data_IF_555270462280
#
_entry.id   IF_555270462280
#
_cell.length_a   1.000
_cell.length_b   1.000
_cell.length_c   1.000
_cell.angle_alpha   90.00
_cell.angle_beta   90.00
_cell.angle_gamma   90.00
#
_symmetry.space_group_name_H-M   'P 1'
#
loop_
_entity.id
_entity.type
_entity.pdbx_description
1 polymer ?
#
# COMPACT_ATOMS: atom_id res chain seq x y z
N UNK A 1 -5.01 18.08 16.13
CA UNK A 1 -4.95 16.57 16.40
C UNK A 1 -4.21 15.87 15.23
N UNK A 2 -2.97 15.06 15.81
CA UNK A 2 -1.94 14.67 14.64
C UNK A 2 -2.45 13.67 13.79
N UNK A 3 -1.94 13.14 12.62
CA UNK A 3 -2.14 11.85 12.19
C UNK A 3 -0.93 11.10 12.13
N UNK A 4 -1.65 9.56 11.93
CA UNK A 4 0.24 8.94 11.65
C UNK A 4 -0.65 7.87 11.00
N UNK A 5 -0.35 7.66 9.31
CA UNK A 5 -0.57 6.90 8.62
C UNK A 5 0.20 5.46 8.52
N UNK A 6 -0.71 4.34 8.87
CA UNK A 6 0.43 3.15 8.52
C UNK A 6 0.18 2.35 7.52
N UNK A 7 1.59 2.79 6.31
CA UNK A 7 1.71 2.46 4.83
C UNK A 7 2.41 1.12 5.24
N UNK A 8 2.42 0.34 5.88
CA UNK A 8 3.93 -1.01 5.80
C UNK A 8 3.17 -2.30 5.00
N UNK A 9 1.99 -2.63 5.27
CA UNK A 9 1.38 -3.40 4.76
C UNK A 9 1.69 -3.97 3.26
N UNK A 10 2.05 -5.46 3.02
CA UNK A 10 2.32 -5.99 1.63
C UNK A 10 1.29 -6.25 0.96
N UNK A 11 -0.01 -6.55 1.53
CA UNK A 11 -1.50 -6.89 0.58
C UNK A 11 -1.40 -8.06 -0.31
N UNK A 12 -0.77 -8.79 -0.25
CA UNK A 12 -0.69 -10.31 -1.23
C UNK A 12 -1.76 -11.11 -1.05
N UNK A 13 -2.81 -10.81 -0.89
CA UNK A 13 -3.96 -11.47 -0.70
C UNK A 13 -5.12 -10.84 -2.13
N UNK A 14 -4.62 -9.67 -2.66
CA UNK A 14 -5.05 -9.22 -4.12
C UNK A 14 -3.93 -9.62 -5.14
N UNK A 15 -3.15 -10.43 -4.97
CA UNK A 15 -2.51 -10.57 -6.06
C UNK A 15 -3.40 -11.25 -6.98
N UNK A 16 -3.55 -11.26 -8.69
CA UNK A 16 -2.21 -10.00 -9.39
C UNK A 16 -2.28 -8.49 -9.17
N UNK A 17 -3.34 -7.76 -8.48
CA UNK A 17 -3.05 -6.60 -8.65
C UNK A 17 -2.48 -6.32 -7.91
N UNK A 18 -1.86 -6.30 -6.62
CA UNK A 18 -1.51 -6.32 -5.59
C UNK A 18 0.42 -7.25 -6.11
N UNK A 19 1.49 -6.46 -5.90
CA UNK A 19 2.89 -7.47 -5.38
C UNK A 19 3.82 -6.66 -4.49
N UNK A 20 4.52 -7.06 -4.53
CA UNK A 20 5.54 -6.95 -3.10
C UNK A 20 6.25 -5.04 -3.28
N UNK A 21 6.34 -4.49 -4.48
CA UNK A 21 6.30 -3.55 -4.72
C UNK A 21 5.60 -2.44 -5.04
N UNK A 22 4.19 -3.24 -5.25
CA UNK A 22 3.07 -2.81 -5.30
C UNK A 22 2.08 -3.15 -4.86
N UNK A 23 1.99 -2.29 -3.34
CA UNK A 23 1.26 -2.83 -2.19
C UNK A 23 -0.23 -2.77 -2.68
N UNK A 24 -1.44 -3.42 -1.85
CA UNK A 24 -2.57 -3.02 -2.25
C UNK A 24 -2.93 -1.25 -1.52
N UNK A 25 -2.35 -0.71 -0.46
CA UNK A 25 -2.32 0.82 -0.43
C UNK A 25 -2.30 1.46 -1.50
N UNK A 26 -1.31 1.34 -2.86
CA UNK A 26 -1.46 2.05 -3.63
C UNK A 26 -1.87 1.76 -5.26
N UNK A 27 -2.79 0.57 -4.77
CA UNK A 27 -3.64 0.41 -6.66
C UNK A 27 -4.59 0.87 -6.34
N UNK A 28 -4.99 2.13 -7.32
CA UNK A 28 -5.87 2.58 -7.97
C UNK A 28 -7.32 1.88 -8.28
N UNK A 29 -8.18 1.35 -7.25
CA UNK A 29 -9.21 0.79 -7.44
C UNK A 29 -10.46 1.47 -7.74
N UNK A 30 -10.82 2.68 -7.16
CA UNK A 30 -11.49 3.56 -6.46
C UNK A 30 -11.11 4.69 -7.51
N UNK A 31 -12.36 5.53 -8.65
CA UNK A 31 -12.25 6.77 -9.08
C UNK A 31 -10.70 7.20 -9.52
N UNK A 32 -10.07 6.45 -9.84
CA UNK A 32 -8.14 6.66 -10.58
C UNK A 32 -7.82 6.66 -9.39
N UNK A 33 -7.78 7.24 -7.39
CA UNK A 33 -7.17 7.24 -6.51
C UNK A 33 -6.86 5.74 -5.82
N UNK A 34 -5.60 5.75 -5.24
CA UNK A 34 -4.97 4.83 -4.53
C UNK A 34 -5.67 4.82 -3.05
N UNK A 35 -5.83 3.99 -2.12
CA UNK A 35 -6.42 3.73 -0.98
C UNK A 35 -5.61 4.42 -0.19
N UNK A 36 -4.33 5.05 -0.11
CA UNK A 36 -2.82 5.73 0.56
C UNK A 36 -3.54 6.88 0.49
N UNK A 37 -3.88 7.58 -0.74
CA UNK A 37 -4.24 8.80 -1.07
C UNK A 37 -5.57 9.42 -0.25
N UNK A 38 -6.60 8.26 -0.39
CA UNK A 38 -7.82 8.29 0.47
C UNK A 38 -7.80 8.57 1.51
N UNK A 39 -6.74 7.47 2.26
CA UNK A 39 -6.07 7.83 3.94
C UNK A 39 -6.15 9.26 4.04
N UNK A 40 -4.73 9.91 3.06
CA UNK A 40 -4.12 10.96 3.17
C UNK A 40 -5.51 12.22 3.39
N UNK A 41 -6.66 12.09 2.02
CA UNK A 41 -7.23 12.80 2.12
C UNK A 41 -8.55 12.90 3.40
N UNK A 42 -8.77 11.64 4.23
CA UNK A 42 -9.04 11.57 5.44
C UNK A 42 -8.43 12.39 6.93
N UNK A 43 -7.12 11.96 6.38
CA UNK A 43 -5.88 12.90 7.36
C UNK A 43 -6.29 14.20 7.68
N UNK A 44 -6.56 14.78 6.42
CA UNK A 44 -6.53 16.52 5.79
C UNK A 44 -7.69 17.12 7.01
N UNK A 45 -8.89 16.21 7.37
CA UNK A 45 -10.13 16.47 7.88
C UNK A 45 -9.50 17.27 9.37
N UNK A 46 -8.62 16.53 9.71
CA UNK A 46 -8.59 16.83 11.52
C UNK A 46 -7.14 17.49 11.55
N UNK A 47 -5.87 16.67 10.61
CA UNK A 47 -4.87 17.03 10.58
C UNK A 47 -4.27 18.07 9.43
N UNK A 48 -3.36 19.40 9.51
CA UNK A 48 -2.40 19.87 8.28
C UNK A 48 -1.83 19.25 7.89
N UNK A 49 -1.27 19.80 6.82
CA UNK A 49 -0.16 18.49 6.19
C UNK A 49 1.27 18.26 7.33
N UNK A 50 1.83 19.79 7.78
CA UNK A 50 2.73 18.94 8.73
C UNK A 50 2.46 18.16 10.01
N UNK A 51 1.00 18.43 10.20
CA UNK A 51 0.60 17.36 11.43
C UNK A 51 0.75 15.97 10.99
N UNK A 52 0.70 15.48 9.66
CA UNK A 52 0.51 14.15 8.94
C UNK A 52 2.04 13.27 9.33
N UNK A 53 2.27 12.46 9.57
CA UNK A 53 2.85 10.99 9.92
C UNK A 53 2.79 9.93 9.17
N UNK A 54 3.98 9.66 8.51
CA UNK A 54 3.57 8.19 7.39
C UNK A 54 4.92 7.52 7.82
N UNK A 55 4.53 6.25 8.82
CA UNK A 55 5.38 5.25 8.42
C UNK A 55 5.20 3.85 7.03
N UNK A 56 5.86 3.69 6.80
CA UNK A 56 6.11 2.24 5.22
C UNK A 56 7.73 1.96 5.58
N UNK A 57 7.64 0.89 4.62
CA UNK A 57 8.51 0.27 4.21
C UNK A 57 9.46 1.03 3.63
N UNK A 58 10.73 1.34 3.09
CA UNK A 58 11.58 2.05 2.56
C UNK A 58 11.46 1.97 1.53
N UNK A 59 11.15 1.03 0.49
CA UNK A 59 11.17 0.39 -0.94
C UNK A 59 9.38 1.22 -1.27
N UNK A 60 8.81 1.68 -0.69
CA UNK A 60 7.59 2.46 -0.62
C UNK A 60 7.80 3.77 -0.79
N UNK A 61 8.76 4.31 -0.52
CA UNK A 61 9.44 5.86 -0.34
C UNK A 61 8.80 6.85 -1.74
N UNK A 62 8.99 6.16 -2.89
CA UNK A 62 9.08 6.88 -3.76
C UNK A 62 7.42 6.64 -3.91
N UNK A 63 6.33 5.54 -3.90
CA UNK A 63 5.30 5.62 -4.47
C UNK A 63 4.17 6.54 -3.23
N UNK A 64 4.92 6.78 -2.28
CA UNK A 64 4.17 7.35 -1.36
C UNK A 64 4.85 8.72 -1.80
N UNK A 65 5.68 9.64 -2.28
CA UNK A 65 6.10 10.68 -3.06
C UNK A 65 5.22 10.94 -4.15
N UNK A 66 4.71 9.75 -5.14
CA UNK A 66 4.04 10.14 -6.19
C UNK A 66 2.93 10.21 -6.14
N UNK A 67 2.04 9.35 -4.88
CA UNK A 67 0.89 9.64 -4.76
C UNK A 67 0.73 11.09 -3.83
N UNK A 68 1.16 11.32 -3.04
CA UNK A 68 0.98 13.06 -2.38
C UNK A 68 1.34 13.81 -3.40
N UNK A 69 2.44 13.99 -4.87
CA UNK A 69 2.29 14.82 -5.69
C UNK A 69 1.16 14.86 -6.54
N UNK A 70 0.24 13.83 -6.88
CA UNK A 70 -0.70 13.17 -7.09
C UNK A 70 -1.77 14.41 -6.57
N UNK A 71 -1.60 14.68 -5.42
CA UNK A 71 -2.88 15.12 -4.44
C UNK A 71 -2.67 16.41 -4.38
N UNK A 72 -1.26 17.08 -4.93
CA UNK A 72 -0.44 18.30 -4.86
C UNK A 72 -0.23 18.51 -3.01
N UNK A 73 0.20 18.10 -2.53
CA UNK A 73 0.24 17.74 -0.59
C UNK A 73 1.29 17.62 -0.44
N UNK A 74 1.75 18.33 0.07
CA UNK A 74 3.85 18.57 0.82
C UNK A 74 3.49 18.12 2.38
N UNK A 75 4.37 16.65 2.33
CA UNK A 75 3.82 16.59 3.87
C UNK A 75 5.96 17.00 3.69
N UNK A 76 6.29 17.23 5.61
CA UNK A 76 7.26 17.72 5.67
C UNK A 76 8.59 16.21 6.06
N UNK A 77 9.51 16.11 5.10
CA UNK A 77 10.10 14.90 4.96
C UNK A 77 10.51 14.47 6.18
N UNK A 78 11.10 14.94 7.59
CA UNK A 78 10.84 14.69 8.75
C UNK A 78 10.18 13.41 9.25
N UNK A 79 9.01 14.10 8.68
CA UNK A 79 7.73 13.03 8.99
C UNK A 79 7.37 11.78 8.12
N UNK A 80 8.19 11.34 7.47
CA UNK A 80 8.00 10.27 6.43
C UNK A 80 9.13 9.25 6.86
N UNK A 81 8.63 8.35 7.30
CA UNK A 81 9.06 7.37 8.64
C UNK A 81 9.71 5.99 7.74
N UNK A 82 11.00 5.76 7.11
CA UNK A 82 11.27 4.51 6.94
C UNK A 82 11.26 3.04 7.33
N UNK A 83 11.11 2.30 6.96
CA UNK A 83 10.60 1.62 8.02
C UNK A 83 11.94 0.68 7.55
N UNK A 84 13.30 -0.09 7.79
CA UNK A 84 14.09 -1.08 6.77
C UNK A 84 13.15 -2.34 6.99
N UNK A 85 12.68 -2.87 7.72
CA UNK A 85 12.19 -4.51 7.67
C UNK A 85 10.73 -4.17 7.99
N UNK A 86 9.65 -4.46 8.08
CA UNK A 86 8.38 -4.69 8.44
C UNK A 86 7.82 -5.49 9.73
N UNK A 87 8.03 -4.85 11.16
CA UNK A 87 7.93 -5.05 12.17
C UNK A 87 6.85 -5.61 12.86
N UNK A 88 5.49 -5.55 11.63
CA UNK A 88 4.37 -4.95 11.93
C UNK A 88 3.86 -3.65 12.91
N UNK A 89 2.48 -3.78 13.53
CA UNK A 89 1.85 -2.23 13.74
C UNK A 89 2.50 -1.24 15.11
N UNK A 90 2.68 -2.16 16.28
CA UNK A 90 3.28 -1.47 17.57
C UNK A 90 4.72 -1.09 16.73
N UNK A 91 5.96 -1.57 16.72
CA UNK A 91 7.06 -0.78 16.21
C UNK A 91 7.12 0.18 15.67
N UNK A 92 6.09 0.51 14.11
CA UNK A 92 5.63 1.62 13.72
C UNK A 92 5.28 2.85 14.27
N UNK A 93 4.05 2.35 15.56
CA UNK A 93 3.33 3.86 16.06
C UNK A 93 4.09 4.12 17.12
N UNK A 94 5.27 3.23 17.75
CA UNK A 94 6.24 3.47 18.77
C UNK A 94 7.42 4.93 18.50
N UNK A 95 7.88 4.08 17.28
CA UNK A 95 8.79 5.66 16.38
C UNK A 95 8.26 6.92 16.29
N UNK A 96 7.11 7.09 15.68
CA UNK A 96 6.69 8.09 16.03
C UNK A 96 6.17 8.80 17.20
N UNK A 97 5.22 7.86 18.13
CA UNK A 97 4.73 8.23 19.46
C UNK A 97 5.94 8.89 20.25
N UNK A 98 7.46 8.09 20.31
CA UNK A 98 8.12 8.53 21.45
C UNK A 98 9.10 9.76 20.92
N UNK A 99 8.58 10.58 19.45
CA UNK A 99 9.62 11.38 19.27
C UNK A 99 8.91 12.55 19.42
N UNK A 100 7.36 12.61 19.47
CA UNK A 100 6.45 13.50 19.08
C UNK A 100 5.13 12.96 20.15
N UNK A 101 4.79 14.19 21.02
CA UNK A 101 3.78 14.56 21.91
C UNK A 101 2.36 15.08 21.12
N UNK A 102 1.47 14.55 21.89
CA UNK A 102 -0.40 14.88 21.53
C UNK A 102 -0.65 13.43 20.99
N UNK A 103 -1.67 13.96 20.97
CA UNK A 103 -3.23 12.78 20.33
C UNK A 103 -2.68 12.61 18.89
N UNK A 104 -2.38 11.24 18.78
CA UNK A 104 -2.42 10.98 17.49
C UNK A 104 -4.20 9.98 16.77
N UNK A 105 -4.78 10.29 15.44
CA UNK A 105 -5.04 9.36 15.04
C UNK A 105 -4.22 8.28 14.00
N UNK A 106 -4.18 6.87 14.32
CA UNK A 106 -3.78 6.49 13.74
C UNK A 106 -4.43 5.52 12.80
N UNK A 107 -4.15 5.30 11.62
CA UNK A 107 -5.14 5.35 10.13
C UNK A 107 -4.22 4.27 9.42
N UNK A 108 -5.14 3.07 9.10
CA UNK A 108 -4.40 1.97 8.11
C UNK A 108 -4.41 2.90 6.61
N UNK A 109 -3.77 3.23 5.68
CA UNK A 109 -3.23 3.12 4.83
C UNK A 109 -4.28 2.70 3.30
N UNK A 110 -4.66 0.89 4.23
CA UNK A 110 -5.18 0.55 2.94
C UNK A 110 -6.90 -0.02 3.28
N UNK A 111 -7.33 0.55 4.36
CA UNK A 111 -8.77 0.37 4.28
C UNK A 111 -9.59 1.46 3.25
N UNK A 112 -10.33 0.87 3.29
CA UNK A 112 -11.72 1.89 2.37
C UNK A 112 -12.59 2.07 3.75
N UNK A 113 -12.76 3.52 3.65
CA UNK A 113 -14.00 4.28 4.91
C UNK A 113 -14.33 5.13 4.03
N UNK A 114 -15.94 5.16 4.50
CA UNK A 114 -16.45 6.25 3.85
C UNK A 114 -16.61 7.72 5.16
N UNK A 115 -16.49 8.57 4.75
CA UNK A 115 -16.32 9.82 5.89
C UNK A 115 -17.57 10.55 5.26
N UNK A 116 -17.87 10.47 6.48
CA UNK A 116 -19.70 10.70 6.94
C UNK A 116 -20.04 11.72 8.26
N UNK A 117 -20.94 12.45 8.44
CA UNK A 117 -20.70 13.21 10.18
C UNK A 117 -20.54 12.01 11.34
N UNK A 118 -20.88 11.07 11.15
CA UNK A 118 -20.96 9.65 12.18
C UNK A 118 -19.42 9.87 12.50
N UNK A 119 -18.37 9.67 11.25
CA UNK A 119 -17.09 9.81 11.12
C UNK A 119 -16.52 10.67 12.07
N UNK A 120 -16.96 11.62 11.42
CA UNK A 120 -16.26 13.22 12.34
C UNK A 120 -16.56 13.31 13.92
N UNK A 121 -18.19 13.24 13.92
CA UNK A 121 -18.63 12.79 15.68
C UNK A 121 -17.86 11.83 16.24
N UNK A 122 -17.68 10.59 15.96
CA UNK A 122 -16.99 9.60 16.13
C UNK A 122 -15.39 10.21 16.96
N UNK A 123 -14.38 10.85 16.26
CA UNK A 123 -12.99 10.78 16.07
C UNK A 123 -13.09 12.53 17.02
N UNK A 124 -14.02 13.43 17.23
CA UNK A 124 -14.07 14.06 18.04
C UNK A 124 -14.34 13.41 19.60
N UNK A 125 -15.13 12.48 19.88
CA UNK A 125 -16.12 11.88 20.98
C UNK A 125 -14.53 11.35 21.31
N UNK A 126 -13.75 10.31 20.33
CA UNK A 126 -12.42 9.85 20.98
C UNK A 126 -11.45 10.30 20.41
N UNK A 127 -10.97 12.08 20.23
CA UNK A 127 -10.05 12.67 21.07
C UNK A 127 -10.69 13.08 22.72
N UNK A 128 -11.57 13.45 22.94
CA UNK A 128 -11.76 13.49 24.33
C UNK A 128 -11.86 12.65 25.40
N UNK A 129 -11.37 11.14 24.88
CA UNK A 129 -11.47 9.77 25.55
C UNK A 129 -9.90 9.59 25.55
N UNK A 130 -9.19 10.11 24.42
CA UNK A 130 -7.64 9.83 24.52
C UNK A 130 -6.99 10.66 25.71
N UNK A 131 -7.10 11.85 26.75
CA UNK A 131 -6.70 11.83 27.79
C UNK A 131 -6.58 10.43 28.59
N UNK A 132 -7.71 9.88 28.68
CA UNK A 132 -7.75 8.45 29.42
C UNK A 132 -7.16 7.39 28.99
N UNK A 133 -7.36 7.07 27.61
CA UNK A 133 -7.55 5.97 27.41
C UNK A 133 -6.90 5.45 25.83
N UNK A 134 -6.79 4.24 25.87
CA UNK A 134 -6.63 4.18 24.24
C UNK A 134 -7.46 3.66 23.77
N UNK A 135 -8.05 5.00 22.69
CA UNK A 135 -9.46 4.39 21.60
C UNK A 135 -9.03 3.69 20.83
N UNK A 136 -9.99 2.85 20.51
CA UNK A 136 -10.39 1.97 19.02
C UNK A 136 -11.81 2.32 18.31
N UNK A 137 -12.04 2.10 17.32
CA UNK A 137 -12.98 2.49 16.48
C UNK A 137 -13.68 0.69 15.89
N UNK A 138 -14.99 0.90 16.64
CA UNK A 138 -15.77 -0.64 16.81
C UNK A 138 -16.96 -0.38 15.31
N UNK A 139 -16.76 -1.65 14.35
CA UNK A 139 -17.74 -1.14 13.54
C UNK A 139 -18.55 -2.65 14.05
N UNK A 140 -19.74 -2.84 13.27
CA UNK A 140 -20.49 -3.52 14.21
C UNK A 140 -21.07 -4.71 13.18
N UNK A 141 -20.38 -5.61 13.68
CA UNK A 141 -20.79 -7.04 12.58
C UNK A 141 -21.80 -6.97 11.77
N UNK A 142 -21.68 -7.64 10.59
CA UNK A 142 -22.39 -8.08 9.55
C UNK A 142 -22.58 -9.63 9.41
N UNK A 143 -21.11 -9.87 9.76
CA UNK A 143 -20.83 -11.84 9.47
C UNK A 143 -19.98 -11.91 10.59
N UNK A 144 -19.88 -13.39 11.00
CA UNK A 144 -18.71 -13.78 11.41
C UNK A 144 -17.39 -13.68 10.47
N UNK A 145 -16.63 -13.45 10.79
CA UNK A 145 -15.21 -13.24 10.04
C UNK A 145 -13.76 -13.34 10.87
N UNK A 146 -13.10 -14.46 10.85
CA UNK A 146 -11.91 -15.04 10.75
C UNK A 146 -10.68 -14.18 11.52
N UNK A 147 -10.65 -13.02 10.26
CA UNK A 147 -9.82 -12.22 10.00
C UNK A 147 -9.78 -10.85 10.74
N UNK A 148 -10.62 -10.70 11.50
CA UNK A 148 -10.95 -9.26 12.68
C UNK A 148 -10.52 -9.49 14.12
N UNK A 149 -10.32 -8.47 14.68
CA UNK A 149 -10.26 -7.97 16.10
C UNK A 149 -11.70 -8.12 16.25
N UNK A 150 -12.47 -8.65 17.56
CA UNK A 150 -13.84 -8.30 17.83
C UNK A 150 -13.07 -7.75 19.58
N UNK A 151 -14.18 -6.79 20.03
CA UNK A 151 -14.24 -5.92 21.09
C UNK A 151 -15.50 -6.04 21.38
N UNK A 152 -15.78 -6.18 22.94
CA UNK A 152 -16.76 -6.68 23.84
C UNK A 152 -16.88 -5.35 24.25
N UNK A 153 -18.00 -4.61 23.88
CA UNK A 153 -18.46 -3.11 25.14
C UNK A 153 -18.48 -3.60 26.06
N UNK A 154 -17.88 -3.29 27.77
CA UNK A 154 -18.21 -2.66 29.16
C UNK A 154 -19.09 -2.13 29.20
N UNK A 155 -18.35 -1.08 30.41
CA UNK A 155 -19.18 -0.37 30.95
C UNK A 155 -19.13 0.88 30.06
N UNK A 156 -20.51 1.30 30.36
CA UNK A 156 -20.58 2.76 29.09
C UNK A 156 -20.16 4.14 29.63
N UNK A 157 -19.89 4.92 28.36
CA UNK A 157 -18.99 6.43 28.89
C UNK A 157 -19.79 7.25 27.79
N UNK A 158 -21.21 7.49 27.99
CA UNK A 158 -22.35 7.82 27.21
C UNK A 158 -22.16 7.15 26.27
N UNK A 159 -22.04 8.16 24.51
CA UNK A 159 -22.14 6.71 23.51
C UNK A 159 -21.34 6.05 22.97
N UNK A 160 -20.05 6.17 24.23
CA UNK A 160 -18.71 4.96 24.13
C UNK A 160 -18.68 3.99 25.07
N UNK A 161 -17.90 2.86 25.03
CA UNK A 161 -18.07 2.11 26.03
C UNK A 161 -16.21 1.79 26.41
N UNK A 162 -15.91 1.12 27.60
CA UNK A 162 -14.63 0.90 28.55
C UNK A 162 -14.81 -0.43 27.45
N UNK A 163 -13.53 -0.90 26.94
CA UNK A 163 -13.81 -2.50 26.70
C UNK A 163 -13.57 -3.79 27.72
N UNK A 164 -14.46 -4.09 27.86
CA UNK A 164 -14.44 -5.44 28.71
C UNK A 164 -13.45 -7.09 27.98
N UNK A 165 -13.25 -6.64 27.04
CA UNK A 165 -13.00 -7.83 26.13
C UNK A 165 -12.38 -7.65 24.91
N UNK A 166 -10.94 -7.45 24.11
CA UNK A 166 -10.43 -7.36 22.97
C UNK A 166 -9.58 -8.99 22.61
N UNK A 167 -9.75 -9.17 21.35
CA UNK A 167 -9.71 -10.79 20.60
C UNK A 167 -9.34 -10.73 19.65
N UNK A 168 -7.98 -10.68 18.73
CA UNK A 168 -7.86 -10.35 17.95
C UNK A 168 -8.01 -11.97 16.94
N UNK A 169 -7.99 -12.32 15.51
CA UNK A 169 -8.28 -13.03 14.87
C UNK A 169 -8.77 -14.41 15.51
N UNK A 170 -10.28 -14.57 16.09
CA UNK A 170 -10.68 -15.80 16.56
C UNK A 170 -10.75 -16.94 15.48
N UNK A 171 -10.95 -17.71 16.13
CA UNK A 171 -12.01 -18.90 15.07
C UNK A 171 -13.35 -18.79 14.74
N UNK A 172 -13.50 -19.31 13.72
CA UNK A 172 -15.01 -18.91 13.13
C UNK A 172 -16.37 -19.11 14.42
N UNK A 173 -16.17 -20.13 15.08
CA UNK A 173 -16.87 -20.78 16.12
C UNK A 173 -17.15 -19.71 17.08
N UNK A 174 -16.09 -19.01 17.15
CA UNK A 174 -15.67 -17.64 18.32
C UNK A 174 -16.30 -16.57 18.01
N UNK A 175 -15.81 -16.38 16.81
CA UNK A 175 -16.44 -15.08 15.35
C UNK A 175 -17.76 -15.31 15.78
N UNK A 176 -18.44 -15.98 15.41
CA UNK A 176 -20.02 -16.25 15.47
C UNK A 176 -21.14 -16.00 16.48
N UNK A 177 -19.95 -16.69 17.85
CA UNK A 177 -20.74 -16.58 19.11
C UNK A 177 -20.22 -15.05 19.23
N UNK A 178 -19.76 -13.84 18.96
CA UNK A 178 -19.07 -12.75 19.42
C UNK A 178 -19.97 -12.06 19.03
N UNK A 179 -20.21 -12.67 17.36
CA UNK A 179 -21.81 -11.15 16.58
C UNK A 179 -22.85 -11.53 17.19
N UNK A 180 -23.05 -12.81 17.69
CA UNK A 180 -24.58 -12.95 18.43
C UNK A 180 -24.61 -12.44 20.07
N UNK A 181 -22.95 -12.37 20.45
CA UNK A 181 -23.23 -11.80 22.16
C UNK A 181 -23.13 -9.59 21.71
N UNK A 182 -23.11 -9.23 20.42
CA UNK A 182 -23.17 -7.75 20.66
C UNK A 182 -21.70 -7.38 20.39
N UNK A 183 -20.70 -8.16 20.45
CA UNK A 183 -19.64 -7.76 19.89
C UNK A 183 -19.29 -6.58 18.60
N UNK A 184 -18.08 -6.05 18.75
CA UNK A 184 -17.77 -4.78 17.67
C UNK A 184 -16.84 -5.65 16.90
N UNK A 185 -16.63 -5.00 15.50
CA UNK A 185 -14.91 -5.44 14.81
C UNK A 185 -14.51 -4.36 15.07
N UNK A 186 -12.93 -4.49 15.67
CA UNK A 186 -11.73 -3.89 15.55
C UNK A 186 -11.64 -3.42 14.23
N UNK A 187 -11.80 -1.69 14.07
CA UNK A 187 -11.31 -1.44 12.84
C UNK A 187 -9.99 -1.19 12.04
N UNK A 188 -9.35 -1.46 13.10
CA UNK A 188 -7.57 -0.80 12.98
C UNK A 188 -7.18 0.35 13.20
N UNK A 189 -8.10 1.28 13.02
CA UNK A 189 -8.36 2.99 13.20
C UNK A 189 -8.17 2.88 14.82
N UNK A 190 -7.05 3.83 15.10
CA UNK A 190 -7.15 4.10 16.84
C UNK A 190 -7.11 5.61 16.87
N UNK A 191 -7.59 6.51 18.39
CA UNK A 191 -6.70 7.45 18.63
C UNK A 191 -5.88 7.52 20.21
N UNK A 192 -4.66 7.56 19.71
CA UNK A 192 -3.69 7.61 21.20
C UNK A 192 -3.50 9.06 21.67
N UNK A 193 -3.15 9.45 23.15
CA UNK A 193 -2.06 10.35 23.42
C UNK A 193 -0.75 9.85 23.32
N UNK A 194 0.19 10.30 22.76
CA UNK A 194 1.58 9.98 22.92
C UNK A 194 1.96 9.10 24.84
N UNK A 195 1.17 10.42 25.63
CA UNK A 195 1.67 9.79 27.15
C UNK A 195 1.33 8.94 27.58
N UNK A 196 -0.31 8.14 27.32
CA UNK A 196 -0.96 7.02 27.55
C UNK A 196 -0.46 6.19 27.13
N UNK A 197 -0.06 6.09 25.65
CA UNK A 197 0.37 5.21 24.73
C UNK A 197 1.72 4.85 25.72
N UNK A 198 3.00 5.19 25.94
CA UNK A 198 4.51 5.00 26.51
C UNK A 198 3.82 4.63 27.76
N UNK A 199 3.13 4.72 28.39
CA UNK A 199 2.77 4.03 29.94
C UNK A 199 2.42 3.24 29.65
N UNK A 200 1.73 2.18 28.77
CA UNK A 200 0.82 1.25 28.83
C UNK A 200 2.15 0.62 28.00
N UNK A 201 3.06 0.95 26.52
CA UNK A 201 4.23 0.27 26.43
C UNK A 201 5.03 -0.07 27.18
N UNK A 202 5.49 0.61 28.07
CA UNK A 202 6.70 0.35 29.38
C UNK A 202 6.03 -0.10 30.46
N UNK A 203 4.62 -0.78 30.51
CA UNK A 203 4.17 -1.71 31.24
C UNK A 203 3.87 -2.61 30.74
N UNK A 204 3.33 -3.18 29.61
CA UNK A 204 3.00 -4.55 29.14
C UNK A 204 4.42 -4.81 27.76
N UNK A 205 4.92 -4.06 27.38
CA UNK A 205 6.22 -4.84 26.23
C UNK A 205 7.56 -3.75 26.83
N UNK A 206 7.81 -3.73 28.00
CA UNK A 206 8.86 -2.64 27.80
C UNK A 206 10.65 -3.21 26.86
N UNK A 207 10.53 -4.59 26.58
CA UNK A 207 11.51 -4.90 26.05
C UNK A 207 11.24 -4.29 24.08
N UNK A 208 10.36 -3.79 23.37
CA UNK A 208 10.01 -3.36 22.42
C UNK A 208 10.51 -1.80 22.92
N UNK A 209 10.41 -0.98 23.79
CA UNK A 209 10.21 -0.03 24.42
C UNK A 209 12.40 0.42 24.32
N UNK A 210 12.79 -0.62 25.16
CA UNK A 210 14.37 -0.83 25.16
C UNK A 210 15.27 -0.81 23.85
N UNK A 211 14.49 -1.84 22.63
CA UNK A 211 15.28 -1.34 21.40
C UNK A 211 14.91 -0.39 20.78
N UNK A 212 14.78 0.99 21.48
CA UNK A 212 14.64 2.21 20.89
C UNK A 212 15.45 3.11 21.65
N UNK A 213 16.29 2.63 22.04
CA UNK A 213 17.37 3.24 22.82
C UNK A 213 18.68 3.64 21.87
N UNK A 214 18.73 2.62 21.23
CA UNK A 214 19.86 3.16 19.32
C UNK A 214 19.11 3.95 19.11
N UNK A 215 20.41 5.04 18.31
CA UNK A 215 19.67 5.96 17.61
C UNK A 215 19.63 5.38 16.14
N UNK A 216 20.20 4.18 16.11
CA UNK A 216 20.41 3.41 14.58
C UNK A 216 19.44 2.65 14.26
N UNK A 217 18.88 3.15 13.43
CA UNK A 217 17.17 2.52 12.90
C UNK A 217 17.20 0.82 12.48
N UNK A 218 18.47 0.85 11.74
CA UNK A 218 19.38 -0.51 11.57
C UNK A 218 19.19 -1.79 12.16
N UNK A 219 19.81 -1.36 13.45
CA UNK A 219 20.15 -1.46 14.81
C UNK A 219 18.88 -1.90 15.26
N UNK A 220 17.86 -1.03 15.34
CA UNK A 220 16.62 -0.79 16.36
C UNK A 220 15.82 -2.16 15.69
N UNK A 221 15.54 -1.95 14.08
CA UNK A 221 14.33 -3.05 13.65
C UNK A 221 14.91 -4.56 14.07
N UNK A 222 16.56 -5.09 13.81
CA UNK A 222 17.01 -6.13 13.93
C UNK A 222 16.65 -6.42 15.13
N UNK A 223 16.40 -5.92 16.27
CA UNK A 223 16.20 -6.07 17.80
C UNK A 223 15.22 -5.99 17.41
N UNK A 224 13.65 -5.57 17.26
CA UNK A 224 12.09 -5.88 17.17
C UNK A 224 11.71 -6.76 17.06
N UNK A 225 10.75 -7.87 17.74
CA UNK A 225 9.70 -8.85 17.89
C UNK A 225 9.04 -8.04 16.25
N UNK A 226 8.53 -9.01 15.88
CA UNK A 226 6.84 -8.96 14.58
C UNK A 226 5.81 -8.95 15.25
N UNK A 227 5.49 -7.86 16.22
CA UNK A 227 4.28 -7.71 16.74
C UNK A 227 3.35 -6.96 16.82
N UNK A 228 1.83 -6.88 16.33
CA UNK A 228 1.16 -5.76 16.53
C UNK A 228 0.34 -4.92 17.84
N UNK A 229 -0.16 -3.63 17.62
CA UNK A 229 -0.15 -3.05 18.75
C UNK A 229 -1.04 -3.39 19.36
N UNK A 230 -2.13 -4.31 18.69
CA UNK A 230 -3.54 -5.28 19.49
C UNK A 230 -2.92 -6.52 20.08
N UNK A 231 -2.17 -6.95 19.78
CA UNK A 231 -1.87 -8.23 20.61
C UNK A 231 -0.26 -7.59 21.74
N UNK A 232 0.15 -6.72 21.53
CA UNK A 232 1.19 -6.13 22.03
C UNK A 232 0.49 -5.64 23.46
N UNK A 233 -0.68 -4.37 23.22
CA UNK A 233 -1.30 -3.59 24.17
C UNK A 233 -2.90 -4.07 24.09
N UNK A 234 -3.14 -3.92 23.37
CA UNK A 234 -4.63 -3.86 23.28
C UNK A 234 -5.42 -5.00 23.66
N UNK A 235 -4.89 -6.00 23.73
CA UNK A 235 -5.42 -7.35 24.28
C UNK A 235 -4.98 -7.27 25.28
N UNK A 236 -4.29 -6.79 26.22
CA UNK A 236 -3.77 -7.03 27.33
C UNK A 236 -3.91 -5.30 28.67
N UNK A 237 -4.41 -4.07 27.86
CA UNK A 237 -4.53 -3.18 28.78
C UNK A 237 -5.77 -2.72 29.01
N UNK A 238 -5.89 -2.47 30.38
CA UNK A 238 -7.38 -2.08 31.20
C UNK A 238 -7.84 -0.55 30.96
N UNK A 239 -6.65 0.29 30.05
CA UNK A 239 -7.29 1.56 29.81
C UNK A 239 -7.57 1.36 28.27
N UNK A 240 -8.44 1.04 27.57
CA UNK A 240 -9.10 0.76 26.25
C UNK A 240 -10.61 1.20 26.26
N UNK A 241 -10.23 2.02 25.32
CA UNK A 241 -12.37 2.59 25.16
C UNK A 241 -12.28 2.36 23.38
N UNK A 242 -13.77 1.96 23.55
CA UNK A 242 -14.61 1.61 21.53
C UNK A 242 -15.33 2.75 21.77
N UNK A 243 -15.50 3.48 20.50
CA UNK A 243 -16.50 4.56 19.70
C UNK A 243 -17.16 3.78 18.76
N UNK A 244 -18.10 3.22 18.85
CA UNK A 244 -19.05 2.63 17.99
C UNK A 244 -18.85 3.38 16.81
N UNK A 245 -18.33 3.06 15.75
CA UNK A 245 -18.67 3.81 14.32
C UNK A 245 -19.51 3.19 13.25
N UNK A 246 -20.90 4.31 12.70
CA UNK A 246 -21.57 3.85 12.12
C UNK A 246 -21.35 4.38 10.66
N UNK A 247 -20.10 3.73 10.01
CA UNK A 247 -20.28 4.43 8.66
C UNK A 247 -19.18 3.44 7.90
N UNK A 248 -19.75 2.93 6.13
CA UNK A 248 -19.23 1.92 5.57
C UNK A 248 -17.76 1.93 5.73
N UNK A 249 -17.39 0.48 5.42
CA UNK A 249 -16.17 0.32 6.20
C UNK A 249 -15.27 -1.14 5.83
N UNK A 250 -14.64 -1.10 5.02
CA UNK A 250 -13.90 -2.33 4.54
C UNK A 250 -12.16 -2.53 4.79
N UNK A 251 -11.43 -3.63 5.09
CA UNK A 251 -10.11 -3.60 5.03
C UNK A 251 -9.62 -4.10 3.83
N UNK A 252 -10.35 -4.39 2.77
CA UNK A 252 -10.46 -4.68 1.80
C UNK A 252 -9.17 -5.93 1.71
N UNK A 253 -9.49 -6.67 2.69
CA UNK A 253 -8.47 -8.21 2.37
C UNK A 253 -8.37 -8.95 1.38
N UNK A 254 -9.46 -8.69 0.84
CA UNK A 254 -9.69 -10.31 -0.29
C UNK A 254 -10.26 -9.20 -1.66
N UNK A 255 -10.64 -10.67 -2.54
CA UNK A 255 -11.63 -10.21 -3.72
C UNK A 255 -13.02 -10.30 -3.58
N UNK A 256 -13.28 -11.18 -2.20
CA UNK A 256 -14.50 -11.14 -2.27
C UNK A 256 -14.85 -9.81 -0.93
N UNK A 257 -14.38 -9.24 -0.47
CA UNK A 257 -14.09 -8.39 0.03
C UNK A 257 -14.40 -6.48 -0.96
N UNK A 258 -13.29 -7.11 -2.12
CA UNK A 258 -14.03 -5.90 -2.94
C UNK A 258 -15.41 -6.00 -3.64
N UNK A 259 -15.96 -7.25 -4.15
CA UNK A 259 -16.80 -7.35 -4.52
C UNK A 259 -18.26 -6.97 -3.43
N UNK A 260 -18.01 -7.13 -2.15
CA UNK A 260 -18.82 -6.78 -1.42
C UNK A 260 -18.81 -4.87 -1.40
N UNK A 261 -18.08 -3.86 -1.59
CA UNK A 261 -18.10 -2.84 -1.69
C UNK A 261 -18.49 -2.04 -2.98
N UNK A 262 -17.71 -3.32 -3.72
CA UNK A 262 -18.21 -2.53 -5.37
C UNK A 262 -19.69 -2.67 -5.84
N UNK A 263 -20.27 -1.22 -6.50
CA UNK A 263 -21.46 -1.19 -6.82
C UNK A 263 -21.97 -2.27 -8.27
N UNK A 264 -23.17 -2.77 -7.99
CA UNK A 264 -23.89 -4.38 -8.57
C UNK A 264 -24.07 -3.43 -9.95
N UNK A 265 -24.12 -4.40 -11.05
CA UNK A 265 -25.51 -4.48 -11.92
C UNK A 265 -26.62 -4.83 -11.43
N UNK A 266 -27.51 -5.04 -12.37
CA UNK A 266 -29.10 -5.70 -11.89
C UNK A 266 -28.52 -7.24 -12.25
N UNK A 267 -27.84 -7.89 -12.45
CA UNK A 267 -27.45 -9.06 -12.06
C UNK A 267 -26.58 -9.78 -11.30
N UNK A 268 -25.95 -8.79 -10.54
CA UNK A 268 -25.09 -9.16 -9.60
C UNK A 268 -23.81 -9.07 -9.66
N UNK A 269 -23.54 -8.09 -10.87
CA UNK A 269 -21.95 -8.51 -11.28
C UNK A 269 -21.61 -7.18 -11.54
N UNK A 270 -19.88 -7.09 -10.79
CA UNK A 270 -19.35 -5.94 -10.18
C UNK A 270 -17.74 -5.65 -10.66
N UNK A 271 -17.64 -4.80 -11.44
CA UNK A 271 -16.55 -4.29 -12.69
C UNK A 271 -15.76 -3.26 -12.01
N UNK A 272 -14.26 -3.40 -12.69
CA UNK A 272 -13.24 -2.39 -12.17
C UNK A 272 -12.17 -2.22 -13.39
N UNK A 273 -12.10 -1.25 -14.03
CA UNK A 273 -11.80 -0.90 -15.58
C UNK A 273 -12.61 -1.31 -16.63
N UNK A 274 -12.10 -1.92 -17.71
CA UNK A 274 -13.10 -2.18 -18.59
C UNK A 274 -14.43 -2.86 -18.28
N UNK A 275 -15.65 -2.36 -18.90
CA UNK A 275 -16.84 -3.24 -18.81
C UNK A 275 -17.02 -4.38 -19.63
N UNK A 276 -17.18 -5.08 -18.84
CA UNK A 276 -17.07 -6.69 -19.67
C UNK A 276 -18.38 -6.78 -20.51
N UNK A 277 -18.28 -7.91 -21.76
CA UNK A 277 -19.24 -7.69 -22.42
C UNK A 277 -19.82 -9.25 -21.59
N UNK A 278 -21.25 -9.62 -21.44
CA UNK A 278 -21.66 -10.17 -20.60
C UNK A 278 -23.16 -10.79 -21.20
N UNK A 279 -23.42 -11.90 -21.43
CA UNK A 279 -24.39 -13.06 -21.64
C UNK A 279 -24.84 -14.19 -20.46
N UNK A 280 -26.03 -14.12 -20.39
CA UNK A 280 -26.70 -15.29 -19.22
C UNK A 280 -25.64 -15.13 -17.94
N UNK A 281 -24.84 -13.96 -17.44
CA UNK A 281 -23.88 -14.34 -15.99
C UNK A 281 -24.28 -13.47 -15.20
N UNK A 282 -24.09 -13.83 -14.06
CA UNK A 282 -24.49 -13.40 -13.08
C UNK A 282 -23.40 -13.32 -11.50
N UNK A 283 -23.64 -12.41 -10.52
CA UNK A 283 -22.59 -12.62 -9.25
C UNK A 283 -21.39 -12.21 -9.50
N UNK A 284 -20.70 -12.05 -10.55
CA UNK A 284 -19.34 -11.90 -11.14
C UNK A 284 -18.61 -10.85 -10.55
N UNK A 285 -17.55 -10.71 -10.25
CA UNK A 285 -16.22 -9.75 -10.06
C UNK A 285 -15.30 -9.72 -10.99
N UNK A 286 -15.42 -8.70 -11.82
CA UNK A 286 -13.87 -9.01 -13.07
C UNK A 286 -13.08 -7.75 -12.92
N UNK A 287 -12.01 -7.55 -13.20
CA UNK A 287 -11.12 -6.40 -12.92
C UNK A 287 -10.25 -6.89 -13.82
N UNK A 288 -10.32 -5.68 -14.91
CA UNK A 288 -9.38 -5.82 -16.14
C UNK A 288 -9.17 -4.34 -16.91
N UNK A 289 -8.56 -4.05 -17.85
CA UNK A 289 -8.49 -3.00 -18.07
C UNK A 289 -8.69 -3.72 -19.82
N UNK A 290 -8.66 -5.05 -20.09
CA UNK A 290 -9.16 -5.75 -21.19
C UNK A 290 -10.36 -5.77 -21.18
N UNK A 291 -11.07 -5.93 -23.11
CA UNK A 291 -12.19 -6.99 -22.96
C UNK A 291 -12.47 -8.06 -22.56
N UNK A 292 -13.24 -8.28 -21.83
CA UNK A 292 -13.78 -9.21 -21.24
C UNK A 292 -14.84 -9.92 -21.70
N UNK A 293 -15.21 -10.87 -22.56
CA UNK A 293 -16.28 -11.51 -22.56
C UNK A 293 -16.76 -12.73 -21.97
N UNK A 294 -17.48 -13.10 -21.28
CA UNK A 294 -18.70 -13.79 -20.24
C UNK A 294 -19.77 -14.76 -20.52
N UNK A 295 -19.94 -15.84 -20.74
CA UNK A 295 -21.08 -16.34 -21.53
C UNK A 295 -21.25 -17.71 -20.19
N UNK A 296 -22.58 -17.46 -20.07
CA UNK A 296 -23.44 -18.36 -18.99
C UNK A 296 -22.17 -18.67 -17.62
N UNK A 297 -21.90 -17.34 -17.23
CA UNK A 297 -20.51 -17.52 -15.89
C UNK A 297 -21.12 -17.24 -14.55
N UNK A 298 -21.29 -18.00 -13.87
CA UNK A 298 -21.93 -17.38 -12.32
C UNK A 298 -20.86 -17.63 -11.24
N UNK A 299 -20.75 -16.30 -10.31
CA UNK A 299 -19.95 -17.02 -8.80
C UNK A 299 -18.45 -16.78 -8.92
N UNK A 300 -18.06 -15.92 -10.02
CA UNK A 300 -16.59 -16.04 -10.32
C UNK A 300 -16.22 -14.84 -10.11
N UNK A 301 -14.74 -14.54 -9.73
CA UNK A 301 -13.84 -13.77 -9.48
C UNK A 301 -12.61 -14.16 -10.63
N UNK A 302 -12.30 -13.21 -11.88
CA UNK A 302 -11.84 -12.70 -12.85
C UNK A 302 -11.02 -11.58 -12.62
N UNK A 303 -9.74 -11.94 -12.53
CA UNK A 303 -8.98 -10.52 -12.27
C UNK A 303 -7.83 -10.78 -13.02
N UNK A 304 -7.86 -9.80 -14.41
CA UNK A 304 -7.10 -9.93 -15.54
C UNK A 304 -5.27 -8.41 -14.99
N UNK A 305 -4.19 -8.93 -15.22
CA UNK A 305 -3.68 -7.98 -15.29
C UNK A 305 -2.49 -7.73 -16.99
N UNK A 306 -1.85 -7.37 -16.98
CA UNK A 306 -0.79 -7.31 -18.22
C UNK A 306 -0.20 -8.61 -18.29
N UNK A 307 0.24 -8.99 -16.96
CA UNK A 307 1.09 -10.95 -17.15
C UNK A 307 0.69 -11.73 -16.43
N UNK A 308 -0.90 -11.65 -16.06
CA UNK A 308 -0.80 -12.82 -15.09
C UNK A 308 -2.94 -12.52 -14.95
N UNK A 309 -3.38 -13.71 -15.03
CA UNK A 309 -4.73 -13.72 -14.90
C UNK A 309 -5.56 -14.79 -13.75
N UNK A 310 -5.94 -14.58 -13.14
CA UNK A 310 -6.71 -15.03 -11.60
C UNK A 310 -8.16 -15.20 -12.06
N UNK A 311 -8.24 -16.96 -11.94
CA UNK A 311 -10.14 -16.92 -11.91
C UNK A 311 -10.47 -17.62 -10.57
N UNK A 312 -11.38 -17.03 -10.06
CA UNK A 312 -11.47 -18.06 -8.93
C UNK A 312 -13.06 -18.41 -8.61
N UNK A 313 -13.72 -18.71 -7.66
CA UNK A 313 -14.77 -18.65 -7.35
C UNK A 313 -15.39 -18.17 -6.13
N UNK A 314 -16.38 -17.47 -6.15
CA UNK A 314 -16.67 -16.30 -5.26
C UNK A 314 -16.72 -16.72 -3.82
N UNK A 315 -16.11 -16.21 -2.74
CA UNK A 315 -15.98 -17.04 -1.12
C UNK A 315 -14.93 -17.77 -1.25
N UNK A 316 -13.87 -17.89 -2.26
CA UNK A 316 -12.76 -18.54 -1.93
C UNK A 316 -11.42 -17.81 -2.30
N UNK A 317 -11.92 -16.28 -2.34
CA UNK A 317 -10.54 -15.34 -2.48
C UNK A 317 -9.33 -15.67 -1.46
N UNK A 318 -9.75 -16.02 -0.21
CA UNK A 318 -8.86 -15.98 1.02
C UNK A 318 -7.45 -17.10 0.35
N UNK A 319 -7.97 -17.93 -0.35
CA UNK A 319 -7.11 -19.00 -0.70
C UNK A 319 -5.57 -18.58 -1.88
N UNK A 320 -6.03 -16.86 -2.48
CA UNK A 320 -5.17 -16.44 -2.90
C UNK A 320 -3.87 -16.65 -2.36
N UNK A 321 -3.85 -16.11 -1.11
CA UNK A 321 -2.54 -16.74 -0.38
C UNK A 321 -1.72 -17.84 -0.17
N UNK A 322 -2.22 -18.73 -0.36
CA UNK A 322 -1.64 -19.78 -0.52
C UNK A 322 -1.35 -20.04 -2.13
N UNK A 323 -1.74 -19.85 -3.28
CA UNK A 323 -1.53 -19.95 -4.76
C UNK A 323 -0.08 -18.65 -4.30
N UNK A 324 -0.09 -17.65 -4.17
CA UNK A 324 1.34 -16.42 -3.92
C UNK A 324 2.02 -16.93 -3.22
N UNK A 325 2.08 -17.79 -1.85
CA UNK A 325 2.85 -18.56 -1.45
C UNK A 325 3.68 -19.41 -2.12
N UNK A 326 2.77 -20.32 -3.26
CA UNK A 326 3.72 -21.55 -4.01
C UNK A 326 4.35 -20.64 -5.02
N UNK A 327 3.99 -19.79 -6.02
CA UNK A 327 4.31 -18.56 -6.59
C UNK A 327 6.13 -17.54 -6.14
N UNK A 328 5.36 -17.45 -5.08
CA UNK A 328 7.03 -17.00 -4.13
C UNK A 328 7.99 -18.39 -4.24
N UNK A 329 7.48 -19.17 -3.43
CA UNK A 329 8.51 -20.93 -3.45
C UNK A 329 9.37 -21.46 -5.03
N UNK A 330 8.26 -20.72 -6.10
CA UNK A 330 9.19 -20.73 -7.40
C UNK A 330 10.17 -19.71 -8.02
N UNK A 331 9.79 -18.59 -6.69
CA UNK A 331 10.80 -17.24 -7.47
C UNK A 331 10.21 -16.55 -8.61
N UNK A 332 9.32 -17.12 -8.75
CA UNK A 332 8.45 -16.15 -9.98
C UNK A 332 8.50 -14.53 -9.86
N UNK A 333 8.64 -13.79 -10.60
CA UNK A 333 8.97 -12.48 -10.57
C UNK A 333 7.68 -12.02 -10.42
N UNK A 334 6.61 -12.01 -11.45
CA UNK A 334 5.31 -11.68 -10.96
C UNK A 334 4.82 -11.69 -9.46
N UNK A 335 5.51 -12.45 -8.22
CA UNK A 335 5.26 -11.67 -6.70
C UNK A 335 5.12 -10.41 -6.48
N UNK A 336 6.40 -10.12 -7.05
CA UNK A 336 7.37 -9.40 -6.81
C UNK A 336 7.19 -7.73 -7.62
N UNK A 337 7.13 -7.99 -8.55
CA UNK A 337 6.83 -6.48 -9.99
C UNK A 337 5.90 -6.76 -10.69
N UNK A 338 5.22 -5.89 -11.41
CA UNK A 338 4.57 -5.79 -12.42
C UNK A 338 5.21 -5.16 -13.86
N UNK A 339 5.08 -5.74 -14.61
CA UNK A 339 5.85 -5.48 -15.96
C UNK A 339 5.86 -3.96 -15.88
N UNK A 340 4.99 -2.97 -15.40
CA UNK A 340 5.49 -2.03 -15.43
C UNK A 340 5.91 -1.37 -13.62
N UNK A 341 7.42 -1.17 -13.63
CA UNK A 341 8.01 -0.64 -12.64
C UNK A 341 7.96 1.16 -12.21
N UNK A 342 7.19 1.59 -11.06
CA UNK A 342 7.64 2.80 -10.96
C UNK A 342 8.83 3.18 -10.62
N UNK A 343 9.56 4.34 -10.65
CA UNK A 343 10.67 4.85 -10.33
C UNK A 343 10.32 6.23 -9.88
N UNK A 344 11.71 7.33 -9.33
CA UNK A 344 11.77 8.68 -8.89
C UNK A 344 11.63 9.25 -10.12
N UNK A 345 11.54 9.14 -10.90
CA UNK A 345 12.10 9.88 -12.34
C UNK A 345 11.03 9.50 -13.18
N UNK A 346 10.10 8.37 -12.64
CA UNK A 346 8.78 8.36 -13.88
C UNK A 346 8.74 6.63 -13.76
N UNK A 347 8.24 6.30 -15.06
CA UNK A 347 8.33 4.27 -15.01
C UNK A 347 8.78 3.55 -16.24
N UNK A 348 9.11 1.87 -16.31
CA UNK A 348 9.17 1.80 -17.34
C UNK A 348 8.09 0.52 -17.22
N UNK A 349 7.80 0.32 -18.33
CA UNK A 349 7.15 -0.92 -19.03
C UNK A 349 7.90 -1.93 -19.48
N UNK A 350 8.29 -3.06 -19.24
CA UNK A 350 8.30 -4.17 -20.07
C UNK A 350 7.73 -4.87 -21.02
N UNK A 351 8.16 -4.05 -22.34
CA UNK A 351 6.93 -4.52 -23.33
C UNK A 351 6.66 -5.84 -23.96
N UNK A 352 8.34 -6.34 -23.84
CA UNK A 352 8.68 -8.01 -24.43
C UNK A 352 10.11 -8.43 -23.74
N UNK A 353 10.42 -9.60 -23.74
CA UNK A 353 11.38 -9.94 -23.11
C UNK A 353 11.55 -11.89 -24.15
N UNK A 354 12.78 -11.74 -23.98
CA UNK A 354 13.24 -12.90 -24.97
C UNK A 354 14.80 -13.39 -24.07
N UNK A 355 15.10 -14.52 -25.26
CA UNK A 355 16.65 -14.89 -24.19
C UNK A 355 17.72 -13.85 -24.14
N UNK A 356 17.96 -13.07 -25.48
CA UNK A 356 19.06 -11.87 -25.35
C UNK A 356 18.46 -10.91 -25.68
N UNK A 357 16.88 -10.40 -25.31
CA UNK A 357 16.33 -8.64 -25.49
C UNK A 357 15.91 -8.59 -24.62
N UNK A 358 15.57 -7.58 -24.10
CA UNK A 358 14.35 -6.92 -23.77
C UNK A 358 13.78 -5.44 -24.45
N UNK A 359 12.76 -5.13 -24.62
CA UNK A 359 12.18 -4.40 -25.23
C UNK A 359 10.86 -3.87 -23.56
N UNK A 360 11.30 -2.16 -23.40
CA UNK A 360 10.82 -1.46 -22.58
C UNK A 360 10.33 -0.25 -23.24
N UNK A 361 9.54 0.26 -22.74
CA UNK A 361 8.74 1.81 -23.08
C UNK A 361 9.30 2.57 -21.41
N UNK A 362 10.32 3.34 -21.53
CA UNK A 362 10.09 4.36 -20.40
C UNK A 362 9.54 5.90 -20.77
N UNK A 363 8.73 6.06 -19.30
CA UNK A 363 8.51 7.46 -19.28
C UNK A 363 9.22 8.19 -18.24
N UNK A 364 9.95 9.52 -18.40
CA UNK A 364 10.43 10.43 -17.77
C UNK A 364 9.97 11.62 -17.60
N UNK A 365 9.32 12.24 -16.24
CA UNK A 365 9.06 13.13 -15.94
C UNK A 365 9.64 14.49 -16.19
N UNK A 366 8.96 15.77 -16.45
CA UNK A 366 9.62 16.82 -16.34
C UNK A 366 11.09 16.87 -15.84
N UNK A 367 11.88 17.56 -16.02
CA UNK A 367 13.39 17.65 -15.44
C UNK A 367 13.53 16.67 -14.67
N UNK A 368 13.37 15.29 -14.58
CA UNK A 368 14.05 14.04 -13.84
C UNK A 368 14.80 13.17 -14.81
N UNK A 369 16.35 12.27 -14.42
CA UNK A 369 16.76 11.64 -15.31
C UNK A 369 16.93 10.41 -14.54
N UNK A 370 17.82 9.63 -15.40
CA UNK A 370 17.86 8.40 -14.86
C UNK A 370 19.73 9.19 -14.44
N UNK A 371 20.07 6.98 -13.56
CA UNK A 371 21.48 6.83 -13.53
C UNK A 371 22.22 7.66 -14.19
N UNK A 372 23.67 7.69 -14.42
CA UNK A 372 24.39 8.14 -14.82
C UNK A 372 25.13 6.41 -14.79
N UNK A 373 25.16 5.60 -15.79
CA UNK A 373 25.54 4.42 -15.95
C UNK A 373 26.30 3.77 -16.98
N UNK A 374 26.77 2.65 -16.52
CA UNK A 374 27.09 1.64 -17.79
C UNK A 374 26.73 0.14 -17.52
N UNK A 375 26.70 -0.46 -18.72
CA UNK A 375 26.62 -1.92 -18.74
C UNK A 375 27.67 -2.94 -19.93
N UNK A 376 28.06 -4.02 -18.96
CA UNK A 376 28.75 -4.56 -19.62
C UNK A 376 28.66 -5.79 -20.37
N UNK A 377 27.60 -6.11 -20.47
CA UNK A 377 26.86 -7.43 -20.94
C UNK A 377 26.14 -7.28 -21.90
N UNK A 378 25.51 -5.74 -22.45
CA UNK A 378 24.06 -5.40 -22.99
C UNK A 378 24.39 -4.13 -23.82
N UNK A 379 24.50 -4.11 -25.36
CA UNK A 379 23.69 -2.54 -25.69
C UNK A 379 22.50 -2.07 -25.78
N UNK A 380 22.28 -1.19 -25.81
CA UNK A 380 21.09 -0.06 -25.75
C UNK A 380 20.49 0.42 -27.09
N UNK A 381 19.35 0.22 -27.77
CA UNK A 381 18.99 1.39 -28.48
C UNK A 381 17.78 2.10 -28.29
N UNK A 382 17.72 3.18 -28.23
CA UNK A 382 16.68 4.18 -28.06
C UNK A 382 15.71 4.81 -28.81
N UNK A 383 14.67 4.69 -29.15
CA UNK A 383 14.28 5.71 -29.95
C UNK A 383 13.19 6.94 -28.98
N UNK A 384 12.93 8.01 -29.81
CA UNK A 384 12.52 9.02 -28.73
C UNK A 384 10.63 8.50 -29.43
N UNK A 385 10.02 8.73 -28.77
CA UNK A 385 8.43 8.49 -29.37
C UNK A 385 7.87 9.78 -28.94
N UNK A 386 7.85 10.54 -27.68
CA UNK A 386 7.58 11.50 -27.17
C UNK A 386 8.08 12.41 -26.55
N UNK A 387 7.88 13.77 -26.60
CA UNK A 387 8.97 14.79 -25.77
C UNK A 387 10.30 14.98 -26.68
N UNK A 388 11.47 15.33 -25.74
CA UNK A 388 12.50 15.54 -26.28
C UNK A 388 13.64 14.92 -24.97
N UNK A 389 14.74 13.90 -25.79
CA UNK A 389 15.63 13.17 -24.66
C UNK A 389 16.58 13.92 -24.97
N UNK A 390 17.28 14.46 -23.74
CA UNK A 390 18.48 14.55 -23.67
C UNK A 390 19.69 13.80 -23.47
N UNK A 391 19.89 13.10 -24.27
CA UNK A 391 21.42 11.99 -23.80
C UNK A 391 22.71 12.14 -23.72
N UNK A 392 23.13 11.57 -22.75
CA UNK A 392 24.52 11.70 -22.13
C UNK A 392 25.21 10.68 -22.31
N UNK A 393 26.26 10.34 -23.33
CA UNK A 393 26.95 9.40 -23.73
C UNK A 393 28.38 9.79 -23.83
N UNK A 394 29.61 9.38 -23.91
CA UNK A 394 30.96 9.10 -24.17
C UNK A 394 31.33 10.96 -23.97
N UNK A 395 30.73 11.50 -22.65
CA UNK A 395 31.18 12.79 -22.37
C UNK A 395 30.43 13.79 -23.38
N UNK A 396 29.48 13.52 -24.51
CA UNK A 396 29.46 14.27 -25.32
C UNK A 396 27.58 13.90 -24.72
N UNK A 397 27.16 14.95 -25.06
CA UNK A 397 25.60 15.60 -25.20
C UNK A 397 24.79 15.82 -26.60
N UNK A 398 23.84 14.89 -26.60
CA UNK A 398 22.92 15.12 -28.04
C UNK A 398 21.44 14.91 -27.70
N UNK A 399 20.79 15.80 -28.39
CA UNK A 399 19.19 15.75 -27.91
C UNK A 399 18.23 15.12 -29.25
N UNK A 400 17.26 14.53 -28.60
CA UNK A 400 16.92 13.91 -29.61
C UNK A 400 15.28 13.98 -29.68
N UNK A 401 14.85 13.92 -30.60
CA UNK A 401 13.48 14.46 -31.16
C UNK A 401 12.12 13.28 -31.26
N UNK A 402 10.86 12.79 -31.42
CA UNK A 402 10.00 12.26 -31.91
C UNK A 402 10.35 11.96 -33.38
N UNK A 403 10.92 9.83 -33.07
CA UNK A 403 11.07 9.84 -34.84
C UNK A 403 12.85 9.81 -34.23
N UNK A 404 13.41 10.42 -33.67
CA UNK A 404 14.74 10.02 -33.52
C UNK A 404 15.20 8.94 -32.63
N UNK A 405 16.53 8.37 -32.89
CA UNK A 405 17.03 7.12 -32.40
C UNK A 405 18.74 7.50 -31.98
N UNK A 406 19.11 6.45 -30.96
CA UNK A 406 20.44 6.51 -30.41
C UNK A 406 20.97 5.34 -30.45
N UNK A 407 22.43 4.35 -30.48
CA UNK A 407 22.80 3.39 -30.26
C UNK A 407 23.87 3.49 -29.18
N UNK A 408 23.69 3.10 -27.80
CA UNK A 408 24.11 3.00 -26.71
C UNK A 408 25.64 1.46 -26.35
N UNK A 409 26.85 1.34 -27.34
CA UNK A 409 27.24 0.44 -27.25
C UNK A 409 27.03 -0.30 -25.37
N UNK A 410 27.86 -1.51 -25.78
CA UNK A 410 28.22 -2.12 -24.18
C UNK A 410 29.54 -1.37 -23.52
N UNK A 411 29.47 -1.32 -22.37
CA UNK A 411 30.01 -0.84 -21.71
C UNK A 411 30.48 1.04 -21.62
N UNK A 412 29.78 1.48 -22.14
CA UNK A 412 30.00 3.18 -22.35
C UNK A 412 29.11 4.11 -21.14
N UNK A 413 29.52 4.56 -20.78
CA UNK A 413 28.75 5.32 -19.56
C UNK A 413 27.92 6.21 -20.62
N UNK A 414 25.85 6.27 -19.97
CA UNK A 414 25.18 6.79 -20.51
C UNK A 414 24.40 7.65 -19.62
N UNK A 415 23.44 8.15 -19.92
CA UNK A 415 22.06 8.81 -19.05
C UNK A 415 20.98 9.39 -20.24
N UNK A 416 20.24 8.88 -19.62
CA UNK A 416 18.58 9.81 -20.40
C UNK A 416 18.35 10.67 -19.47
N UNK A 417 17.98 11.88 -20.46
CA UNK A 417 16.95 12.99 -19.56
C UNK A 417 16.19 13.31 -20.09
N UNK A 418 15.00 14.24 -19.41
CA UNK A 418 13.90 14.62 -19.85
C UNK A 418 14.33 16.50 -19.52
N UNK A 419 14.80 17.24 -20.10
CA UNK A 419 14.91 18.82 -20.41
C UNK A 419 13.61 19.30 -20.35
N UNK A 420 12.78 18.65 -21.32
CA UNK A 420 11.06 19.47 -21.54
C UNK A 420 9.96 19.78 -20.32
N UNK A 421 9.09 20.02 -20.74
CA UNK A 421 8.14 20.06 -19.70
C UNK A 421 6.50 19.21 -19.93
N UNK A 422 6.87 18.35 -21.11
CA UNK A 422 6.33 17.61 -21.03
C UNK A 422 6.95 15.62 -20.71
N UNK A 423 5.99 14.90 -20.27
CA UNK A 423 6.86 13.59 -20.36
C UNK A 423 7.21 13.13 -21.73
N UNK A 424 8.53 12.66 -21.40
CA UNK A 424 9.65 11.82 -22.47
C UNK A 424 9.11 10.43 -22.37
N UNK A 425 8.94 10.19 -23.49
CA UNK A 425 8.84 8.57 -23.94
C UNK A 425 9.79 7.89 -24.89
N UNK A 426 10.31 7.07 -24.23
CA UNK A 426 11.39 6.44 -25.45
C UNK A 426 11.24 4.62 -25.14
N UNK A 427 11.27 4.20 -26.53
CA UNK A 427 11.38 2.83 -26.46
C UNK A 427 12.99 2.28 -26.67
N UNK A 428 13.19 1.74 -25.73
CA UNK A 428 14.56 1.03 -25.31
C UNK A 428 14.30 -0.53 -25.90
N UNK A 429 15.55 -1.06 -26.12
CA UNK A 429 15.79 -2.04 -26.69
C UNK A 429 16.95 -2.25 -26.28
N UNK A 430 16.99 -3.53 -25.03
CA UNK A 430 18.33 -4.05 -25.22
C UNK A 430 18.45 -5.09 -25.74
N UNK A 431 19.58 -5.48 -25.89
CA UNK A 431 20.40 -6.87 -26.55
C UNK A 431 21.84 -7.06 -25.72
N UNK A 432 21.97 -8.76 -25.60
CA UNK A 432 23.23 -8.91 -25.34
C UNK A 432 23.01 -10.49 -24.06
N UNK A 433 23.80 -10.90 -23.83
CA UNK A 433 24.09 -12.63 -23.21
C UNK A 433 23.38 -11.84 -21.56
N UNK A 434 23.51 -11.06 -21.39
CA UNK A 434 22.87 -10.84 -19.79
C UNK A 434 22.04 -9.27 -19.45
N UNK A 435 20.90 -9.39 -19.03
CA UNK A 435 20.43 -8.50 -19.46
C UNK A 435 19.44 -8.15 -18.20
N UNK A 436 20.32 -8.56 -16.77
CA UNK A 436 19.43 -8.23 -14.95
C UNK A 436 20.08 -7.07 -14.99
N UNK A 437 19.33 -6.59 -13.61
CA UNK A 437 19.95 -5.39 -13.19
C UNK A 437 20.73 -5.46 -12.55
N UNK A 438 21.74 -6.19 -12.04
CA UNK A 438 22.95 -6.20 -11.83
C UNK A 438 24.19 -6.47 -12.28
N UNK A 439 23.64 -5.88 -13.74
CA UNK A 439 24.85 -5.80 -14.97
C UNK A 439 24.95 -3.90 -14.53
N UNK A 440 24.22 -3.31 -14.25
CA UNK A 440 24.03 -1.84 -13.86
C UNK A 440 24.99 -1.10 -12.79
N UNK A 441 26.13 -0.48 -13.60
CA UNK A 441 27.29 0.45 -12.51
C UNK A 441 27.03 1.61 -12.67
N UNK A 442 26.53 1.92 -11.78
CA UNK A 442 25.90 3.38 -11.38
C UNK A 442 26.82 4.21 -10.92
N UNK A 443 27.07 5.12 -11.33
CA UNK A 443 28.25 6.78 -11.42
C UNK A 443 27.64 7.70 -10.77
N UNK A 444 26.85 8.13 -10.88
CA UNK A 444 25.74 9.36 -10.42
C UNK A 444 24.28 8.37 -10.16
N UNK A 445 23.52 8.80 -8.74
CA UNK A 445 22.34 8.37 -8.66
C UNK A 445 21.88 9.60 -7.37
N UNK A 446 20.92 10.39 -8.52
CA UNK A 446 20.60 11.42 -7.26
C UNK A 446 18.84 10.80 -6.43
N UNK A 447 18.72 9.49 -6.65
CA UNK A 447 18.12 8.86 -5.97
C UNK A 447 18.67 7.80 -5.20
N UNK A 448 19.86 7.50 -4.76
CA UNK A 448 20.58 6.81 -4.12
C UNK A 448 20.14 5.46 -3.73
N UNK A 449 19.81 4.96 -5.17
CA UNK A 449 19.50 3.47 -5.43
C UNK A 449 21.25 2.64 -5.45
#
# INVERSE_FOLDING_TARGET
MKTLILAGGKGTRLWPLSRELMPKQFIKLFENSSLFQKTVERALIFSKPEEIFIVANKEYKFRILDDLEVLDIEIPKENVFLEPEAKSTLPAILWVLKANDGKFAVLPSDHLVEVNEEYKRAFSLAEKLAERYLVTFGIKPSKAHTGYGYIKPGKALGDCFIVDKFKEKPDFETAKKYVESGYYWNSGMFLFDSKIFMEEVKKLVPEVLRAFESENVEEVYKKLPEISVDYGILEKSDKVAVVPLATKWSDLGSFDSLYEVLKKDEYGNAFVGERPMILESKNNLVVSQKLIAMICAEDLIVVDTEDALLISKMGRAEKVKELHKVLSARKDKRVVIHRTAYRPWGSYTLLEEGERYKIKRITIKPGKRLSLQRHYHRSEHWVVVKGTARVVFDNKEILLRPGESTFIPAGVLHRLENPGKVDLEVIETQIGEYLEEDDIERIEDDYGR
#
